data_IF_466546171153
#
_entry.id   IF_466546171153
#
_cell.length_a   1.000
_cell.length_b   1.000
_cell.length_c   1.000
_cell.angle_alpha   90.00
_cell.angle_beta   90.00
_cell.angle_gamma   90.00
#
_symmetry.space_group_name_H-M   'P 1'
#
loop_
_entity.id
_entity.type
_entity.pdbx_description
1 polymer ?
#
# COMPACT_ATOMS: atom_id res chain seq x y z
N UNK A 1 10.92 -14.14 5.19
CA UNK A 1 10.13 -13.90 6.01
C UNK A 1 8.86 -14.11 5.25
N UNK A 2 7.49 -13.96 6.51
CA UNK A 2 6.15 -14.40 5.83
C UNK A 2 5.62 -13.16 5.31
N UNK A 3 5.43 -14.05 4.16
CA UNK A 3 4.61 -13.00 3.50
C UNK A 3 2.69 -13.37 3.35
N UNK A 4 2.07 -12.41 3.21
CA UNK A 4 0.35 -12.51 3.40
C UNK A 4 -0.39 -11.49 1.99
N UNK A 5 -0.95 -12.09 1.61
CA UNK A 5 -2.09 -11.72 0.49
C UNK A 5 -3.10 -11.77 0.84
N UNK A 6 -4.08 -10.09 1.12
CA UNK A 6 -5.38 -9.81 1.23
C UNK A 6 -6.39 -9.82 0.53
N UNK A 7 -7.33 -10.84 0.27
CA UNK A 7 -8.31 -10.96 -0.82
C UNK A 7 -9.51 -11.33 -0.32
N UNK A 8 -10.54 -10.88 -0.90
CA UNK A 8 -11.96 -11.17 -0.34
C UNK A 8 -12.21 -12.66 -0.93
N UNK A 9 -13.08 -13.11 -0.38
CA UNK A 9 -13.79 -14.55 -0.62
C UNK A 9 -14.67 -14.51 -1.97
N UNK A 10 -15.52 -13.84 -2.42
CA UNK A 10 -15.63 -13.11 -3.79
C UNK A 10 -14.48 -13.39 -4.98
N UNK A 11 -13.48 -12.85 -4.82
CA UNK A 11 -12.73 -12.63 -5.54
C UNK A 11 -11.31 -13.75 -6.31
N UNK A 12 -11.92 -14.75 -6.37
CA UNK A 12 -11.19 -15.84 -6.44
C UNK A 12 -10.73 -15.78 -7.57
N UNK A 13 -10.84 -15.22 -8.55
CA UNK A 13 -10.01 -14.66 -9.59
C UNK A 13 -8.67 -14.07 -9.43
N UNK A 14 -8.66 -12.99 -8.95
CA UNK A 14 -7.99 -11.93 -8.21
C UNK A 14 -6.76 -13.24 -7.27
N UNK A 15 -7.07 -14.53 -6.50
CA UNK A 15 -6.13 -15.27 -5.76
C UNK A 15 -5.61 -16.05 -6.47
N UNK A 16 -6.05 -16.51 -7.66
CA UNK A 16 -5.48 -17.44 -8.49
C UNK A 16 -4.57 -16.76 -9.21
N UNK A 17 -4.51 -15.54 -9.79
CA UNK A 17 -3.56 -14.47 -10.53
C UNK A 17 -2.43 -14.04 -8.98
N UNK A 18 -2.75 -14.45 -8.08
CA UNK A 18 -1.37 -13.87 -6.96
C UNK A 18 -0.79 -15.45 -6.95
N UNK A 19 -1.21 -16.18 -6.92
CA UNK A 19 -1.13 -17.71 -7.08
C UNK A 19 0.17 -18.21 -8.25
N UNK A 20 -0.35 -17.74 -9.11
CA UNK A 20 0.03 -18.41 -10.50
C UNK A 20 1.63 -17.04 -10.63
N UNK A 21 1.60 -16.02 -9.95
CA UNK A 21 2.78 -15.23 -9.96
C UNK A 21 3.86 -15.83 -8.38
N UNK A 22 3.31 -15.92 -7.69
CA UNK A 22 3.96 -16.67 -6.56
C UNK A 22 4.54 -17.71 -6.56
N UNK A 23 3.64 -18.74 -7.31
CA UNK A 23 4.46 -20.29 -7.34
C UNK A 23 5.69 -19.98 -8.60
N UNK A 24 4.77 -18.81 -9.29
CA UNK A 24 6.48 -18.93 -10.39
C UNK A 24 7.59 -18.72 -9.83
N UNK A 25 7.44 -17.90 -8.75
CA UNK A 25 8.89 -17.39 -8.03
C UNK A 25 9.25 -18.00 -6.87
N UNK A 26 8.39 -19.22 -6.93
CA UNK A 26 8.43 -19.73 -5.37
C UNK A 26 8.86 -19.16 -4.30
N UNK A 27 7.32 -18.73 -4.27
CA UNK A 27 6.71 -17.68 -3.24
C UNK A 27 5.80 -18.50 -2.45
N UNK A 28 5.92 -18.77 -1.27
CA UNK A 28 4.60 -19.05 -0.39
C UNK A 28 3.81 -17.89 0.30
N UNK A 29 2.51 -18.05 0.56
CA UNK A 29 1.83 -16.96 1.14
C UNK A 29 0.74 -17.78 1.81
N UNK A 30 0.56 -16.67 3.14
CA UNK A 30 -0.64 -16.91 3.64
C UNK A 30 -1.80 -16.11 3.21
N UNK A 31 -3.01 -16.40 2.72
CA UNK A 31 -3.94 -15.41 2.38
C UNK A 31 -4.92 -14.67 3.94
N UNK A 32 -4.85 -13.94 3.85
CA UNK A 32 -5.31 -12.75 4.94
C UNK A 32 -7.32 -12.73 3.99
N UNK A 33 -8.13 -13.29 5.17
CA UNK A 33 -9.60 -13.39 4.41
C UNK A 33 -10.07 -11.86 4.49
N UNK A 34 -9.82 -11.03 3.63
CA UNK A 34 -10.38 -9.52 3.68
C UNK A 34 -11.85 -9.68 4.41
N UNK A 35 -11.61 -8.32 4.73
CA UNK A 35 -13.20 -7.57 5.36
C UNK A 35 -14.03 -7.26 4.29
N UNK A 36 -15.27 -7.66 3.98
CA UNK A 36 -15.97 -6.79 2.75
C UNK A 36 -16.57 -5.81 3.22
N UNK A 37 -16.45 -5.02 3.02
CA UNK A 37 -17.11 -3.58 2.78
C UNK A 37 -18.59 -3.05 2.95
N UNK A 38 -18.82 -4.05 2.14
CA UNK A 38 -20.47 -4.20 1.61
C UNK A 38 -21.10 -4.93 2.68
N UNK A 39 -20.57 -5.92 3.38
CA UNK A 39 -21.29 -6.72 4.43
C UNK A 39 -21.53 -6.17 5.78
N UNK A 40 -20.96 -4.83 6.17
CA UNK A 40 -20.77 -4.32 7.33
C UNK A 40 -22.06 -3.59 7.85
N UNK A 41 -22.59 -3.98 8.72
CA UNK A 41 -23.41 -3.08 9.32
C UNK A 41 -23.22 -1.37 9.75
N UNK A 42 -24.84 -0.90 9.52
CA UNK A 42 -24.40 0.10 9.90
C UNK A 42 -23.61 1.28 11.19
N UNK A 43 -24.06 0.16 12.15
CA UNK A 43 -23.35 0.62 13.80
C UNK A 43 -21.41 0.50 13.18
N UNK A 44 -21.37 -0.10 12.37
CA UNK A 44 -19.62 -0.71 12.40
C UNK A 44 -19.59 0.40 11.65
N UNK A 45 -20.00 0.61 10.43
CA UNK A 45 -20.08 1.49 9.55
C UNK A 45 -20.20 3.21 9.96
N UNK A 46 -20.85 3.28 11.17
CA UNK A 46 -20.94 4.36 11.90
C UNK A 46 -19.75 4.88 12.65
N UNK A 47 -19.11 4.00 13.52
CA UNK A 47 -18.07 3.96 14.01
C UNK A 47 -16.67 4.47 13.50
N UNK A 48 -16.71 4.69 12.13
CA UNK A 48 -15.27 4.86 11.04
C UNK A 48 -16.24 6.80 10.65
N UNK A 49 -17.40 6.91 11.26
CA UNK A 49 -17.79 8.33 10.85
C UNK A 49 -17.29 9.06 12.12
N UNK A 50 -15.79 9.32 11.95
CA UNK A 50 -15.76 10.33 13.26
C UNK A 50 -15.53 12.25 12.63
N UNK A 51 -17.05 13.04 13.20
CA UNK A 51 -16.53 14.33 13.62
C UNK A 51 -15.49 14.99 13.21
N UNK A 52 -15.39 15.64 12.36
CA UNK A 52 -13.42 16.53 12.65
C UNK A 52 -13.79 17.15 13.95
N UNK A 53 -13.05 17.01 14.93
CA UNK A 53 -12.98 17.86 16.07
C UNK A 53 -12.39 19.22 16.15
N UNK A 54 -11.95 19.84 14.97
CA UNK A 54 -12.05 21.19 14.66
C UNK A 54 -12.76 22.06 13.77
N UNK A 55 -13.76 21.50 13.30
CA UNK A 55 -14.42 22.20 12.35
C UNK A 55 -14.14 21.75 11.09
N UNK A 56 -13.65 20.89 10.51
CA UNK A 56 -13.15 20.61 9.07
C UNK A 56 -14.39 19.36 8.68
N UNK A 57 -14.19 19.43 7.26
CA UNK A 57 -15.81 18.55 6.72
C UNK A 57 -14.89 16.66 6.84
N UNK A 58 -15.97 16.24 8.06
CA UNK A 58 -15.73 14.80 7.99
C UNK A 58 -14.96 13.91 6.85
N UNK A 59 -13.80 13.02 6.70
CA UNK A 59 -14.02 12.24 6.06
C UNK A 59 -15.25 11.62 5.19
N UNK A 60 -15.85 11.44 4.21
CA UNK A 60 -17.20 10.79 3.83
C UNK A 60 -16.55 9.41 3.49
N UNK A 61 -16.28 8.19 4.80
CA UNK A 61 -16.02 7.08 3.90
C UNK A 61 -16.50 6.23 3.43
N UNK A 62 -16.11 5.53 1.92
CA UNK A 62 -16.84 4.40 1.51
C UNK A 62 -16.72 2.93 2.46
N UNK A 63 -17.96 2.40 2.16
CA UNK A 63 -17.75 0.78 2.90
C UNK A 63 -16.76 0.07 2.20
N UNK A 64 -16.72 0.07 0.55
CA UNK A 64 -15.13 -0.66 0.75
C UNK A 64 -13.68 -0.46 1.32
N UNK A 65 -13.39 1.21 1.19
CA UNK A 65 -12.20 1.89 2.10
C UNK A 65 -12.60 1.32 3.73
N UNK A 66 -13.77 1.22 4.25
CA UNK A 66 -13.41 0.67 5.67
C UNK A 66 -12.70 -0.81 5.56
N UNK A 67 -13.41 -1.64 4.63
CA UNK A 67 -13.39 -2.89 4.16
C UNK A 67 -11.71 -3.02 3.84
N UNK A 68 -10.99 -2.40 3.24
CA UNK A 68 -9.76 -2.14 3.41
C UNK A 68 -9.02 -2.16 4.22
N UNK A 69 -9.43 -0.76 4.96
CA UNK A 69 -8.51 -0.43 6.36
C UNK A 69 -8.35 -1.52 7.27
N UNK A 70 -9.80 -2.50 7.88
CA UNK A 70 -10.23 -3.51 8.23
C UNK A 70 -9.06 -4.61 7.86
N UNK A 71 -9.40 -4.99 6.66
CA UNK A 71 -8.65 -5.93 6.39
C UNK A 71 -6.93 -6.00 6.33
N UNK A 72 -6.65 -4.79 6.58
CA UNK A 72 -4.97 -4.45 7.14
C UNK A 72 -4.78 -4.41 7.91
N UNK A 73 -5.65 -3.99 9.10
CA UNK A 73 -5.82 -4.24 10.66
C UNK A 73 -5.57 -5.83 11.05
N UNK A 74 -6.37 -6.55 10.18
CA UNK A 74 -5.82 -8.08 10.53
C UNK A 74 -5.34 -8.63 9.79
N UNK A 75 -4.44 -8.12 9.09
CA UNK A 75 -3.40 -8.59 8.60
C UNK A 75 -2.27 -8.16 9.41
N UNK A 76 -2.35 -6.81 9.78
CA UNK A 76 -1.08 -6.41 10.88
C UNK A 76 -1.39 -6.62 12.30
N UNK A 77 -2.88 -7.39 12.70
CA UNK A 77 -3.05 -8.70 13.79
C UNK A 77 -2.33 -10.14 13.91
N UNK A 78 -2.19 -10.24 12.72
CA UNK A 78 -1.42 -11.78 12.26
C UNK A 78 -0.17 -11.94 12.44
N UNK A 79 0.47 -10.92 11.98
CA UNK A 79 1.68 -10.37 12.23
C UNK A 79 2.42 -9.95 13.24
N UNK A 80 1.36 -9.50 14.33
CA UNK A 80 1.72 -8.95 15.53
C UNK A 80 1.71 -10.46 16.32
N UNK A 81 0.83 -11.14 16.21
CA UNK A 81 0.95 -12.72 16.64
C UNK A 81 2.22 -13.52 15.95
N UNK A 82 2.67 -13.16 15.02
CA UNK A 82 4.00 -14.14 14.31
C UNK A 82 5.28 -14.04 15.23
N UNK A 83 6.44 -14.72 14.94
CA UNK A 83 7.87 -14.79 15.25
C UNK A 83 8.72 -13.64 14.56
N UNK A 84 8.47 -13.53 13.09
CA UNK A 84 9.06 -13.25 12.03
C UNK A 84 9.12 -11.57 12.51
N UNK A 85 10.73 -10.99 12.31
CA UNK A 85 10.72 -9.63 13.10
C UNK A 85 10.10 -8.75 11.69
N UNK A 86 10.23 -8.87 10.44
CA UNK A 86 9.15 -8.19 9.39
C UNK A 86 8.42 -9.18 9.16
N UNK A 87 7.12 -9.04 7.79
CA UNK A 87 6.58 -9.71 7.15
C UNK A 87 6.08 -8.52 6.24
N UNK A 88 5.88 -9.20 4.65
CA UNK A 88 5.37 -8.51 3.47
C UNK A 88 3.47 -9.11 3.34
N UNK A 89 3.32 -7.94 3.20
CA UNK A 89 1.55 -7.22 2.94
C UNK A 89 1.52 -7.23 1.10
N UNK A 90 0.67 -8.05 0.89
CA UNK A 90 0.22 -7.29 -0.73
C UNK A 90 -1.47 -7.72 -0.63
N UNK A 91 -1.81 -6.32 -1.75
CA UNK A 91 -3.34 -6.80 -1.98
C UNK A 91 -3.31 -7.86 -2.88
N UNK A 92 -4.46 -8.26 -3.67
CA UNK A 92 -4.79 -9.33 -4.45
C UNK A 92 -4.69 -8.97 -5.93
N UNK A 93 -5.11 -7.41 -6.58
CA UNK A 93 -4.73 -6.94 -7.63
C UNK A 93 -3.68 -6.23 -8.23
N UNK A 94 -2.50 -6.46 -7.49
CA UNK A 94 -0.75 -6.45 -8.05
C UNK A 94 -0.14 -7.19 -9.06
N UNK A 95 1.12 -6.38 -9.51
CA UNK A 95 1.83 -7.67 -10.70
C UNK A 95 2.89 -7.25 -9.88
N UNK A 96 4.10 -8.17 -9.53
CA UNK A 96 5.17 -8.26 -8.71
C UNK A 96 6.04 -8.83 -10.13
N UNK A 97 7.31 -8.04 -9.95
CA UNK A 97 8.82 -8.24 -10.84
C UNK A 97 9.33 -9.32 -10.08
N UNK A 98 10.35 -10.22 -10.78
CA UNK A 98 10.63 -11.23 -10.13
C UNK A 98 11.75 -11.09 -8.86
N UNK A 99 11.94 -9.40 -9.62
CA UNK A 99 13.23 -9.22 -8.28
C UNK A 99 12.68 -9.46 -6.53
N UNK A 100 11.18 -9.25 -6.77
CA UNK A 100 10.22 -9.87 -5.29
C UNK A 100 11.08 -11.06 -4.56
N UNK A 101 11.42 -11.93 -5.50
CA UNK A 101 11.59 -13.25 -4.59
C UNK A 101 13.03 -13.48 -4.35
N UNK A 102 13.81 -12.26 -4.58
CA UNK A 102 15.12 -12.38 -3.94
C UNK A 102 14.67 -10.99 -2.58
N UNK A 103 13.71 -10.17 -2.65
CA UNK A 103 13.44 -9.55 -1.02
C UNK A 103 12.75 -9.93 -0.11
N UNK A 104 11.91 -10.84 -0.50
CA UNK A 104 11.11 -12.01 1.03
C UNK A 104 11.88 -12.99 1.29
N UNK A 105 13.35 -13.56 0.64
CA UNK A 105 14.01 -14.69 1.12
C UNK A 105 14.09 -14.41 2.62
N UNK A 106 15.22 -13.16 2.71
CA UNK A 106 15.07 -12.66 4.32
C UNK A 106 14.95 -11.31 4.13
N UNK A 107 15.41 -10.82 5.28
CA UNK A 107 14.89 -9.08 5.94
C UNK A 107 16.38 -8.48 5.93
N UNK A 108 17.53 -9.28 5.86
CA UNK A 108 19.01 -8.38 6.12
C UNK A 108 19.17 -7.22 5.50
N UNK A 109 18.34 -6.77 3.77
CA UNK A 109 18.31 -6.21 3.42
C UNK A 109 17.94 -4.81 3.90
N UNK A 110 16.94 -5.14 4.82
CA UNK A 110 16.11 -4.02 5.70
C UNK A 110 16.79 -3.52 6.47
N UNK A 111 17.24 -1.62 6.68
CA UNK A 111 17.50 -0.98 7.34
C UNK A 111 17.08 -0.60 8.78
N UNK A 112 17.83 -1.33 9.94
CA UNK A 112 17.14 -1.51 11.28
C UNK A 112 16.32 -0.47 11.57
N UNK A 113 16.38 0.91 10.84
CA UNK A 113 15.32 1.87 10.93
C UNK A 113 14.34 2.01 10.53
N UNK A 114 13.72 0.79 9.64
CA UNK A 114 12.90 1.07 8.83
C UNK A 114 11.57 0.53 9.65
N UNK A 115 10.63 0.84 9.26
CA UNK A 115 9.32 0.48 9.87
C UNK A 115 8.91 0.30 8.92
N UNK A 116 8.18 0.96 7.89
CA UNK A 116 7.75 0.45 6.52
C UNK A 116 8.70 0.24 5.65
N UNK A 117 8.83 -0.86 4.68
CA UNK A 117 9.23 -0.55 2.97
C UNK A 117 8.43 -0.80 2.30
N UNK A 118 7.85 0.21 1.48
CA UNK A 118 7.27 0.06 0.32
C UNK A 118 7.81 -1.06 -0.81
N UNK A 119 7.03 -1.42 -1.60
CA UNK A 119 7.23 -2.05 -2.40
C UNK A 119 6.33 -2.03 -3.79
N UNK A 120 5.54 -0.82 -3.60
CA UNK A 120 4.41 -0.76 -4.56
C UNK A 120 4.95 0.97 -5.01
N UNK A 121 4.58 1.08 -6.35
CA UNK A 121 4.27 2.26 -6.96
C UNK A 121 3.27 2.99 -7.80
N UNK A 122 2.76 3.47 -7.48
CA UNK A 122 1.37 4.47 -7.99
C UNK A 122 2.19 5.16 -9.35
N UNK A 123 3.54 5.45 -9.42
CA UNK A 123 3.70 6.05 -10.85
C UNK A 123 3.65 7.69 -10.73
N UNK A 124 3.21 8.22 -9.41
CA UNK A 124 3.38 9.39 -8.77
C UNK A 124 4.78 9.46 -8.19
N UNK A 125 5.07 11.26 -7.66
CA UNK A 125 5.94 11.65 -7.76
C UNK A 125 5.96 11.78 -6.09
N UNK A 126 7.48 11.41 -5.90
CA UNK A 126 7.06 11.26 -3.87
C UNK A 126 8.65 12.03 -3.86
N UNK A 127 8.97 12.74 -2.31
CA UNK A 127 10.02 13.17 -1.70
C UNK A 127 10.73 12.36 -1.33
N UNK A 128 11.59 12.10 -1.60
CA UNK A 128 12.57 10.97 -1.41
C UNK A 128 14.27 11.61 -0.48
N UNK A 129 14.65 10.88 0.48
CA UNK A 129 16.03 11.12 0.54
C UNK A 129 17.12 11.74 -0.74
N UNK A 130 17.91 12.23 -0.94
CA UNK A 130 18.76 12.60 -1.54
C UNK A 130 19.72 11.57 -2.02
N UNK A 131 20.28 9.97 -0.95
CA UNK A 131 20.85 9.00 -0.88
C UNK A 131 20.46 8.03 -0.48
N UNK A 132 20.46 6.99 -1.25
CA UNK A 132 19.66 5.65 -0.77
C UNK A 132 20.66 5.16 1.06
N UNK A 133 19.73 4.70 1.58
CA UNK A 133 20.32 4.29 3.18
C UNK A 133 20.41 2.81 2.95
N UNK A 134 19.96 1.79 1.97
CA UNK A 134 20.54 0.38 1.83
C UNK A 134 20.68 0.37 0.27
N UNK A 135 20.93 -1.26 -0.04
CA UNK A 135 20.51 -1.64 -1.24
C UNK A 135 20.04 -3.11 -1.15
N UNK A 136 19.13 -3.63 -1.98
CA UNK A 136 18.23 -4.86 -1.87
C UNK A 136 18.02 -5.29 -3.45
N UNK A 137 19.53 -6.05 -3.82
CA UNK A 137 19.65 -6.23 -5.17
C UNK A 137 20.02 -5.05 -6.15
N UNK A 138 19.12 -5.27 -7.26
CA UNK A 138 19.97 -3.78 -7.92
C UNK A 138 18.81 -2.31 -7.56
N UNK A 139 17.74 -2.97 -6.50
CA UNK A 139 16.98 -1.63 -5.98
C UNK A 139 17.78 -1.28 -5.00
N UNK A 140 17.51 0.20 -4.83
CA UNK A 140 17.98 1.38 -3.72
C UNK A 140 16.61 1.80 -2.69
N UNK A 141 17.46 1.33 -1.59
CA UNK A 141 16.13 1.76 -0.74
C UNK A 141 16.31 3.48 0.34
N UNK A 142 15.34 4.23 -0.02
CA UNK A 142 15.54 6.05 0.04
C UNK A 142 14.38 5.86 1.20
N UNK A 143 14.39 6.79 2.27
CA UNK A 143 13.87 7.20 3.35
C UNK A 143 12.66 8.05 2.40
N UNK A 144 11.39 8.82 3.09
CA UNK A 144 10.57 9.04 2.10
C UNK A 144 9.99 10.30 2.95
N UNK A 145 9.95 11.40 2.48
CA UNK A 145 9.74 12.82 3.34
C UNK A 145 8.65 13.35 3.19
N UNK A 146 7.96 12.70 2.25
CA UNK A 146 6.05 13.53 1.82
C UNK A 146 5.30 11.79 1.96
N UNK A 147 3.71 12.13 1.72
CA UNK A 147 2.53 11.66 1.48
C UNK A 147 3.54 10.67 0.92
N UNK A 148 3.00 9.49 0.44
CA UNK A 148 2.92 8.52 -0.59
C UNK A 148 1.58 7.62 -0.64
N UNK A 149 0.98 7.45 -1.71
CA UNK A 149 -0.22 6.93 -2.35
C UNK A 149 -0.31 5.23 -2.77
N UNK A 150 -1.22 4.68 -2.13
CA UNK A 150 -1.75 3.06 -2.13
C UNK A 150 -0.50 2.26 -0.93
N UNK A 151 -1.15 1.28 -0.71
CA UNK A 151 -0.94 0.53 0.33
C UNK A 151 -0.77 -1.33 -0.27
N UNK A 152 -0.89 -1.68 -1.50
CA UNK A 152 -1.05 -2.80 -1.97
C UNK A 152 0.27 -3.81 -2.22
N UNK A 153 1.37 -3.00 -1.30
CA UNK A 153 2.72 -3.60 -1.17
C UNK A 153 3.44 -3.15 -0.41
N UNK A 154 3.75 -3.63 0.81
CA UNK A 154 5.08 -3.09 1.54
C UNK A 154 5.26 -4.32 2.39
N UNK A 155 6.35 -4.10 2.86
CA UNK A 155 7.12 -4.84 4.38
C UNK A 155 7.09 -3.71 5.65
N UNK A 156 6.28 -4.77 6.95
CA UNK A 156 6.09 -4.22 7.98
C UNK A 156 7.14 -4.60 9.09
N UNK A 157 7.56 -4.14 10.14
CA UNK A 157 8.02 -4.81 11.38
C UNK A 157 6.91 -5.00 12.45
N UNK A 158 7.43 -6.30 12.64
CA UNK A 158 6.24 -6.81 13.54
C UNK A 158 5.76 -5.19 14.75
N UNK A 159 6.59 -5.48 15.39
CA UNK A 159 5.92 -4.24 16.54
C UNK A 159 5.55 -2.67 16.04
N UNK A 160 5.98 -2.59 14.80
CA UNK A 160 5.04 -1.31 14.18
C UNK A 160 2.87 -2.22 14.05
N UNK A 161 3.47 -3.35 13.25
CA UNK A 161 2.06 -4.19 12.87
C UNK A 161 1.39 -4.51 14.17
N UNK A 162 2.37 -4.67 15.47
CA UNK A 162 1.64 -4.72 16.91
C UNK A 162 0.94 -3.38 17.14
N UNK A 163 1.33 -1.68 17.18
CA UNK A 163 0.96 -1.12 17.29
C UNK A 163 -0.32 -0.44 16.87
N UNK A 164 -0.13 -0.93 15.18
CA UNK A 164 -0.99 -0.19 14.10
C UNK A 164 -2.77 -1.16 14.50
N UNK A 165 -2.17 -2.41 14.93
CA UNK A 165 -3.10 -3.40 14.79
C UNK A 165 -4.26 -3.06 16.40
N UNK A 166 -3.63 -2.79 17.33
CA UNK A 166 -4.05 -1.79 18.85
C UNK A 166 -4.78 -0.62 18.52
N UNK A 167 -3.82 0.69 17.55
CA UNK A 167 -4.56 1.44 17.40
C UNK A 167 -5.80 2.13 16.82
N UNK A 168 -6.64 2.43 17.62
CA UNK A 168 -8.02 2.95 17.15
C UNK A 168 -8.05 3.52 15.74
N UNK A 169 -9.11 2.97 14.88
CA UNK A 169 -9.72 3.57 13.85
C UNK A 169 -10.01 5.03 13.37
N UNK A 170 -9.19 5.44 14.29
CA UNK A 170 -9.22 7.26 14.32
C UNK A 170 -8.38 7.71 13.07
N UNK A 171 -9.10 8.02 12.31
CA UNK A 171 -8.16 8.02 10.48
C UNK A 171 -9.20 9.17 10.05
N UNK A 172 -8.60 9.81 9.26
CA UNK A 172 -9.83 11.12 8.23
C UNK A 172 -9.47 10.48 6.78
N UNK A 173 -9.25 9.08 6.55
CA UNK A 173 -8.68 8.82 5.35
C UNK A 173 -8.68 7.18 4.83
N UNK A 174 -8.00 6.61 3.92
CA UNK A 174 -8.01 5.33 3.45
C UNK A 174 -6.65 4.68 4.27
N UNK A 175 -6.65 3.57 4.15
CA UNK A 175 -5.46 2.95 4.12
C UNK A 175 -4.18 3.86 4.10
N UNK A 176 -3.98 3.89 2.99
CA UNK A 176 -2.66 4.49 2.32
C UNK A 176 -2.30 5.54 3.35
N UNK A 177 -3.51 6.91 2.99
CA UNK A 177 -3.30 7.91 3.75
C UNK A 177 -3.00 8.23 5.82
N UNK A 178 -3.80 6.44 6.15
CA UNK A 178 -3.13 6.58 7.64
C UNK A 178 -1.99 5.91 7.65
N UNK A 179 -1.20 5.24 6.69
CA UNK A 179 0.01 4.90 6.97
C UNK A 179 1.28 5.60 6.47
N UNK A 180 1.11 7.04 5.61
CA UNK A 180 1.62 7.39 4.56
C UNK A 180 1.35 8.92 4.54
N UNK A 181 0.16 9.79 4.83
CA UNK A 181 0.11 10.80 4.87
C UNK A 181 0.44 11.90 6.28
N UNK A 182 1.22 12.89 5.76
CA UNK A 182 2.19 13.81 7.19
C UNK A 182 0.66 13.93 8.01
N UNK A 183 -0.48 14.28 7.58
CA UNK A 183 -1.10 14.78 8.29
C UNK A 183 -2.07 13.64 9.42
N UNK A 184 -2.02 12.88 9.03
CA UNK A 184 -2.38 11.39 10.06
C UNK A 184 -2.10 11.23 10.75
N UNK A 185 -2.22 10.40 11.95
CA UNK A 185 -2.26 10.41 13.51
C UNK A 185 -0.96 9.26 13.81
N UNK A 186 -0.74 8.57 12.62
CA UNK A 186 0.43 7.29 12.88
C UNK A 186 1.49 7.53 12.00
N UNK A 187 1.33 8.48 10.64
CA UNK A 187 2.02 8.80 9.75
C UNK A 187 3.93 9.29 10.44
N UNK A 188 3.55 10.57 11.18
CA UNK A 188 4.47 11.08 11.29
C UNK A 188 5.87 10.57 12.30
N UNK A 189 4.76 9.28 13.12
CA UNK A 189 5.57 8.59 13.82
C UNK A 189 6.09 7.14 13.27
N UNK A 190 6.18 7.06 12.10
CA UNK A 190 6.55 5.95 11.43
C UNK A 190 8.02 6.42 10.52
N UNK A 191 8.89 5.59 10.35
CA UNK A 191 10.14 5.44 9.50
C UNK A 191 9.47 5.13 7.90
N UNK A 192 8.96 5.63 7.00
CA UNK A 192 9.01 5.01 5.94
C UNK A 192 10.05 5.03 4.77
N UNK A 193 10.30 3.88 4.01
CA UNK A 193 11.26 4.10 2.86
C UNK A 193 10.46 3.59 1.66
N UNK A 194 11.07 3.91 0.50
CA UNK A 194 10.81 3.39 -0.76
C UNK A 194 11.88 2.32 -1.49
N UNK A 195 11.63 1.39 -1.98
CA UNK A 195 12.97 0.53 -2.99
C UNK A 195 12.49 1.88 -4.31
N UNK A 196 13.48 1.44 -5.11
CA UNK A 196 13.37 2.48 -6.38
C UNK A 196 14.51 1.44 -7.28
N UNK A 197 13.94 0.99 -8.40
CA UNK A 197 12.59 0.78 -8.97
C UNK A 197 11.91 0.18 -7.80
N UNK A 198 10.39 0.05 -7.75
CA UNK A 198 9.43 -1.03 -7.32
C UNK A 198 9.02 -2.00 -7.98
N UNK A 199 9.11 -3.06 -6.66
CA UNK A 199 8.68 -4.56 -7.52
C UNK A 199 7.76 -4.29 -7.40
N UNK A 200 6.57 -3.81 -7.06
CA UNK A 200 5.08 -4.00 -7.18
C UNK A 200 4.09 -2.77 -7.57
N UNK A 201 3.41 -2.88 -8.33
CA UNK A 201 2.38 -2.06 -8.88
C UNK A 201 0.99 -2.59 -9.07
N UNK A 202 0.09 -2.33 -8.58
CA UNK A 202 -1.50 -2.18 -9.14
C UNK A 202 -1.89 -2.42 -10.01
N UNK A 203 -2.39 -3.09 -10.83
CA UNK A 203 -2.90 -3.77 -11.68
C UNK A 203 -3.78 -2.33 -12.65
N UNK A 204 -4.36 -1.65 -12.41
CA UNK A 204 -4.54 -0.08 -12.92
C UNK A 204 -3.69 0.74 -13.49
N UNK A 205 -2.30 0.27 -12.71
CA UNK A 205 -0.94 0.95 -13.24
C UNK A 205 -0.04 0.52 -13.82
N UNK A 206 -0.01 -0.79 -14.23
CA UNK A 206 0.63 -1.94 -15.09
C UNK A 206 0.58 -1.45 -16.50
N UNK A 207 1.21 -1.02 -17.17
CA UNK A 207 2.01 -0.66 -18.20
C UNK A 207 1.17 -1.84 -18.99
N UNK A 208 1.16 -2.73 -19.16
CA UNK A 208 1.01 -3.98 -20.10
C UNK A 208 -0.84 -4.66 -19.86
N UNK A 209 -1.28 -3.73 -19.31
CA UNK A 209 -2.64 -4.43 -18.24
C UNK A 209 -3.63 -3.31 -19.44
N UNK A 210 -4.66 -3.94 -20.14
CA UNK A 210 -5.73 -3.21 -20.99
C UNK A 210 -6.57 -2.48 -19.48
N UNK A 211 -6.77 -1.55 -19.44
CA UNK A 211 -7.39 -0.33 -17.99
C UNK A 211 -8.95 -0.94 -18.18
N UNK A 212 -10.03 -1.62 -19.71
CA UNK A 212 -11.00 -2.30 -19.69
C UNK A 212 -10.59 -3.48 -19.34
N UNK A 213 -9.51 -4.36 -18.53
CA UNK A 213 -9.51 -5.74 -17.84
C UNK A 213 -9.67 -5.49 -16.50
N UNK A 214 -9.62 -3.98 -16.22
CA UNK A 214 -9.70 -4.04 -14.64
C UNK A 214 -10.20 -5.37 -13.74
N UNK A 215 -9.15 -6.01 -13.25
CA UNK A 215 -9.73 -7.15 -12.08
C UNK A 215 -10.87 -6.37 -10.99
N UNK A 216 -11.27 -5.17 -11.43
CA UNK A 216 -12.57 -4.69 -10.42
C UNK A 216 -11.77 -3.85 -9.30
N UNK A 217 -11.07 -2.86 -9.20
CA UNK A 217 -11.02 -1.70 -8.41
C UNK A 217 -12.16 -1.85 -8.46
N UNK A 218 -13.17 -1.97 -6.89
CA UNK A 218 -14.44 -1.46 -6.45
C UNK A 218 -14.38 -0.25 -6.16
N UNK A 219 -13.31 0.90 -6.24
CA UNK A 219 -13.17 2.04 -5.96
C UNK A 219 -13.66 3.35 -7.00
N UNK A 220 -14.76 2.86 -7.55
CA UNK A 220 -15.05 3.53 -8.97
C UNK A 220 -16.19 4.73 -7.77
N UNK A 221 -15.16 5.51 -7.15
CA UNK A 221 -15.94 6.92 -6.88
C UNK A 221 -16.40 8.21 -8.26
N UNK A 222 -17.22 8.52 -8.29
CA UNK A 222 -17.15 9.68 -9.24
C UNK A 222 -16.48 10.69 -8.90
N UNK A 223 -15.83 10.42 -8.09
CA UNK A 223 -14.74 11.86 -7.34
C UNK A 223 -13.23 10.90 -8.22
N UNK A 224 -13.14 10.01 -7.94
CA UNK A 224 -11.90 8.87 -8.84
C UNK A 224 -11.88 9.50 -10.37
N UNK A 225 -12.99 9.10 -11.26
CA UNK A 225 -13.42 9.51 -12.52
C UNK A 225 -12.49 11.16 -12.81
N UNK A 226 -13.21 12.08 -12.17
CA UNK A 226 -12.78 13.45 -12.38
C UNK A 226 -10.98 13.60 -11.68
N UNK A 227 -10.84 12.64 -10.64
CA UNK A 227 -9.45 12.63 -10.69
C UNK A 227 -8.56 12.08 -11.40
N UNK A 228 -9.09 11.09 -11.87
CA UNK A 228 -8.72 9.94 -13.01
C UNK A 228 -8.34 10.81 -14.24
N UNK A 229 -9.43 11.49 -14.65
CA UNK A 229 -9.35 12.64 -15.77
C UNK A 229 -7.87 13.67 -15.70
N UNK A 230 -8.28 14.17 -13.80
CA UNK A 230 -7.27 15.24 -13.88
C UNK A 230 -5.44 15.05 -13.77
N UNK A 231 -5.70 13.35 -13.29
CA UNK A 231 -4.06 13.46 -13.33
C UNK A 231 -3.62 12.17 -14.87
N UNK A 232 -4.68 12.26 -15.52
CA UNK A 232 -4.12 11.86 -17.23
C UNK A 232 -4.00 12.99 -18.00
N UNK A 233 -4.20 14.50 -17.34
CA UNK A 233 -3.39 15.43 -18.13
C UNK A 233 -2.16 15.47 -17.51
N UNK A 234 -1.55 15.37 -16.11
CA UNK A 234 -0.36 15.76 -15.28
C UNK A 234 0.59 14.60 -16.09
N UNK A 235 0.00 13.78 -16.83
CA UNK A 235 1.09 12.21 -16.86
C UNK A 235 2.39 13.06 -18.19
N UNK A 236 1.82 14.44 -18.82
CA UNK A 236 2.36 15.28 -19.40
C UNK A 236 3.40 16.32 -18.89
N UNK A 237 3.22 16.21 -17.37
CA UNK A 237 4.56 17.27 -16.56
C UNK A 237 5.69 16.99 -16.93
N UNK A 238 6.60 17.78 -17.84
CA UNK A 238 7.51 17.64 -18.80
C UNK A 238 8.75 17.53 -17.29
N UNK A 239 10.02 16.66 -17.02
CA UNK A 239 11.38 16.82 -16.63
C UNK A 239 11.33 17.87 -16.13
N UNK A 240 11.22 18.63 -16.24
CA UNK A 240 11.74 20.59 -15.82
C UNK A 240 10.70 20.37 -14.32
N UNK A 241 9.40 20.27 -14.46
CA UNK A 241 8.75 20.43 -13.21
C UNK A 241 8.76 19.63 -12.01
N UNK A 242 9.46 18.42 -12.62
CA UNK A 242 10.08 17.61 -11.18
C UNK A 242 11.20 18.24 -10.92
N UNK A 243 12.04 18.26 -11.56
CA UNK A 243 13.18 18.99 -10.84
C UNK A 243 12.55 20.24 -9.95
N UNK A 244 11.81 21.09 -10.09
CA UNK A 244 11.09 22.23 -8.98
C UNK A 244 10.82 21.70 -8.41
N UNK A 245 10.14 20.77 -8.54
CA UNK A 245 9.09 19.97 -7.02
C UNK A 245 10.06 19.12 -5.93
N UNK A 246 11.41 18.77 -6.18
CA UNK A 246 11.83 18.41 -5.37
C UNK A 246 11.31 16.56 -5.54
N UNK A 247 10.60 16.22 -6.35
CA UNK A 247 9.94 14.97 -6.40
C UNK A 247 10.21 14.27 -7.52
N UNK A 248 10.61 13.15 -6.82
CA UNK A 248 11.19 11.51 -8.16
C UNK A 248 9.66 10.74 -8.14
N UNK A 249 9.36 10.60 -9.60
CA UNK A 249 8.48 9.66 -10.06
C UNK A 249 9.00 8.14 -9.46
N UNK A 250 8.82 6.86 -9.00
CA UNK A 250 9.34 5.77 -8.71
C UNK A 250 8.79 4.62 -10.20
N UNK A 251 9.85 4.24 -11.09
CA UNK A 251 9.21 3.11 -11.77
C UNK A 251 9.04 1.84 -11.43
N UNK A 252 8.14 1.10 -11.96
CA UNK A 252 8.19 -0.31 -11.84
C UNK A 252 9.32 -1.03 -12.40
N UNK A 253 9.93 -2.02 -11.96
CA UNK A 253 11.20 -2.98 -11.84
C UNK A 253 10.58 -3.76 -13.15
#
# INVERSE_FOLDING_TARGET
MRTYVINLDRAAERLAHMRRQFDQLGISFVRIAAVDGTSLSDRELLSFRTLAENGERPYQWMPSEIGIFLSHKLAWSTIASGDDQYAAVFEDDVHVSDEIATLLKDSSWIHNSADIVRFETTLQGMKLARKPISQAGQMKVFRVYSGAWGAAGYVIKREVASWLASSPPRTFGPVDWFLFHPESVVAPALSVFQLDPAPCVQDQYHPDVDSRRNLGSHVLTPTGIAQALKTGSRRLLSPMVRKATGRRGIPYA
#
